data_IF_209166727218
#
_entry.id   IF_209166727218
#
_cell.length_a   1.000
_cell.length_b   1.000
_cell.length_c   1.000
_cell.angle_alpha   90.00
_cell.angle_beta   90.00
_cell.angle_gamma   90.00
#
_symmetry.space_group_name_H-M   'P 1'
#
loop_
_entity.id
_entity.type
_entity.pdbx_description
1 polymer ?
#
# COMPACT_ATOMS: atom_id res chain seq x y z
N UNK A 1 -5.06 -1.89 -11.39
CA UNK A 1 -5.59 -0.48 -10.56
C UNK A 1 -4.43 -0.17 -9.53
N UNK A 2 -4.27 1.31 -9.47
CA UNK A 2 -3.66 1.17 -8.12
C UNK A 2 -4.34 2.04 -7.47
N UNK A 3 -4.50 1.62 -6.15
CA UNK A 3 -4.92 2.11 -4.61
C UNK A 3 -4.36 3.00 -3.81
N UNK A 4 -4.99 4.25 -3.20
CA UNK A 4 -4.08 4.92 -2.16
C UNK A 4 -3.40 5.55 -3.13
N UNK A 5 -3.57 6.01 -4.47
CA UNK A 5 -1.55 6.72 -4.67
C UNK A 5 -1.89 8.02 -4.40
N UNK A 6 -0.47 7.88 -3.61
CA UNK A 6 -0.35 9.73 -3.85
C UNK A 6 0.43 10.38 -4.98
N UNK A 7 0.97 9.11 -5.82
CA UNK A 7 1.68 10.04 -7.20
C UNK A 7 1.12 9.13 -7.86
N UNK A 8 1.46 9.36 -9.54
CA UNK A 8 0.68 8.44 -10.15
C UNK A 8 2.02 8.23 -11.40
N UNK A 9 3.46 8.38 -10.87
CA UNK A 9 4.21 8.15 -11.74
C UNK A 9 4.26 6.42 -11.82
N UNK A 10 3.81 5.71 -11.17
CA UNK A 10 4.07 4.13 -11.06
C UNK A 10 2.91 3.83 -12.07
N UNK A 11 1.75 4.55 -12.36
CA UNK A 11 1.34 4.28 -13.41
C UNK A 11 1.29 4.53 -14.71
N UNK A 12 2.39 5.52 -14.97
CA UNK A 12 2.15 6.11 -16.25
C UNK A 12 3.57 5.58 -16.49
N UNK A 13 4.68 5.84 -15.77
CA UNK A 13 5.96 4.29 -15.99
C UNK A 13 5.34 2.91 -16.72
N UNK A 14 4.87 2.47 -15.81
CA UNK A 14 3.85 1.08 -16.37
C UNK A 14 3.10 1.06 -17.74
N UNK A 15 2.32 2.19 -18.08
CA UNK A 15 1.14 2.83 -19.06
C UNK A 15 2.24 2.61 -20.05
N UNK A 16 3.28 3.27 -19.91
CA UNK A 16 4.71 3.38 -20.90
C UNK A 16 5.16 2.31 -21.47
N UNK A 17 5.42 1.38 -20.17
CA UNK A 17 6.53 -0.31 -20.69
C UNK A 17 5.34 -1.32 -21.06
N UNK A 18 3.93 -1.23 -20.45
CA UNK A 18 2.72 -1.99 -21.08
C UNK A 18 1.76 -1.52 -22.04
N UNK A 19 1.68 -1.79 -22.99
CA UNK A 19 0.88 -0.82 -23.83
C UNK A 19 -0.68 -1.59 -23.64
N UNK A 20 -1.00 -2.35 -23.66
CA UNK A 20 -1.38 -3.28 -23.47
C UNK A 20 -2.75 -3.72 -22.51
N UNK A 21 -1.87 -2.77 -21.15
CA UNK A 21 -2.56 -2.35 -19.99
C UNK A 21 -3.54 -1.11 -20.03
N UNK A 22 -4.20 -1.16 -19.49
CA UNK A 22 -5.07 0.18 -18.81
C UNK A 22 -4.79 0.17 -16.97
N UNK A 23 -4.75 1.01 -16.67
CA UNK A 23 -4.43 2.01 -15.43
C UNK A 23 -5.85 2.68 -14.74
N UNK A 24 -6.39 2.30 -13.45
CA UNK A 24 -7.27 3.00 -12.78
C UNK A 24 -6.67 3.16 -11.83
N UNK A 25 -6.41 4.72 -11.56
CA UNK A 25 -5.56 5.19 -10.20
C UNK A 25 -6.39 5.83 -9.50
N UNK A 26 -6.35 5.02 -8.22
CA UNK A 26 -7.91 6.00 -6.96
C UNK A 26 -6.42 6.55 -5.68
N UNK A 27 -7.06 7.82 -5.80
CA UNK A 27 -6.53 8.39 -4.66
C UNK A 27 -7.64 9.30 -3.47
N UNK A 28 -7.22 8.93 -2.48
CA UNK A 28 -7.81 9.42 -1.23
C UNK A 28 -8.52 10.53 -1.17
N UNK A 29 -9.64 10.97 -1.37
CA UNK A 29 -10.46 11.92 -0.68
C UNK A 29 -10.38 12.91 0.47
N UNK A 30 -9.68 13.66 1.23
CA UNK A 30 -9.50 14.62 2.08
C UNK A 30 -10.53 15.59 2.47
N UNK A 31 -11.58 15.23 2.08
CA UNK A 31 -12.61 15.81 2.45
C UNK A 31 -13.46 16.86 1.63
N UNK A 32 -14.20 17.85 1.72
CA UNK A 32 -14.65 18.90 0.87
C UNK A 32 -14.29 19.96 1.35
N UNK A 33 -13.45 20.15 2.25
CA UNK A 33 -12.93 21.14 2.50
C UNK A 33 -11.23 22.15 1.80
N UNK A 34 -10.87 21.43 0.95
CA UNK A 34 -9.68 21.80 0.44
C UNK A 34 -9.71 22.04 -0.97
N UNK A 35 -8.76 23.25 -1.46
CA UNK A 35 -8.74 23.74 -2.67
C UNK A 35 -8.06 22.29 -3.73
N UNK A 36 -8.24 22.54 -4.57
CA UNK A 36 -7.70 21.40 -5.51
C UNK A 36 -6.35 21.47 -5.19
N UNK A 37 -5.63 20.31 -4.52
CA UNK A 37 -4.35 20.37 -4.09
C UNK A 37 -3.57 19.74 -5.62
N UNK A 38 -2.00 20.59 -5.60
CA UNK A 38 -1.49 20.39 -6.96
C UNK A 38 -1.49 18.73 -7.04
N UNK A 39 -1.56 17.76 -6.43
CA UNK A 39 -1.84 16.40 -6.47
C UNK A 39 -3.21 16.30 -7.28
N UNK A 40 -4.41 17.05 -7.49
CA UNK A 40 -5.51 16.84 -8.08
C UNK A 40 -5.13 17.46 -9.25
N UNK A 41 -4.83 18.48 -9.35
CA UNK A 41 -4.21 19.24 -10.38
C UNK A 41 -3.66 18.47 -11.62
N UNK A 42 -2.63 17.60 -10.61
CA UNK A 42 -1.08 16.92 -12.13
C UNK A 42 -1.66 15.25 -12.00
N UNK A 43 -2.52 14.90 -11.61
CA UNK A 43 -3.34 13.83 -11.46
C UNK A 43 -4.34 13.91 -12.87
N UNK A 44 -5.14 15.28 -12.74
CA UNK A 44 -6.25 15.60 -13.70
C UNK A 44 -5.64 16.05 -15.31
N UNK A 45 -4.29 16.69 -15.01
CA UNK A 45 -3.15 16.37 -16.47
C UNK A 45 -3.04 15.47 -17.10
N UNK A 46 -2.67 14.08 -16.56
CA UNK A 46 -2.29 13.09 -16.73
C UNK A 46 -2.89 12.15 -17.47
N UNK A 47 -4.44 12.59 -16.89
CA UNK A 47 -5.45 11.04 -17.20
C UNK A 47 -5.69 12.10 -18.61
N UNK A 48 -5.56 13.79 -18.59
CA UNK A 48 -5.86 14.03 -20.20
C UNK A 48 -4.78 13.79 -21.02
N UNK A 49 -2.97 13.41 -20.36
CA UNK A 49 -2.18 13.08 -21.74
C UNK A 49 -2.47 11.84 -21.56
N UNK A 50 -2.83 11.23 -20.91
CA UNK A 50 -2.94 9.35 -21.43
C UNK A 50 -4.26 8.68 -20.97
N UNK A 51 -5.20 8.48 -22.90
CA UNK A 51 -6.28 7.54 -22.40
C UNK A 51 -6.08 6.99 -21.67
N UNK A 52 -4.86 6.03 -21.72
CA UNK A 52 -5.28 4.75 -20.53
C UNK A 52 -5.64 5.16 -19.14
N UNK A 53 -5.04 5.95 -18.81
CA UNK A 53 -5.01 6.35 -17.82
C UNK A 53 -6.36 7.11 -16.91
N UNK A 54 -6.98 5.92 -16.17
CA UNK A 54 -8.52 7.52 -15.25
C UNK A 54 -8.42 7.25 -13.95
N UNK A 55 -8.15 8.57 -13.48
CA UNK A 55 -8.00 8.58 -12.39
C UNK A 55 -9.28 8.86 -11.35
N UNK A 56 -9.31 8.67 -10.70
CA UNK A 56 -10.68 8.43 -9.57
C UNK A 56 -10.38 8.83 -8.07
N UNK A 57 -11.26 9.52 -7.46
CA UNK A 57 -11.48 9.84 -5.96
C UNK A 57 -11.48 8.39 -5.22
N UNK A 58 -11.70 8.45 -3.83
CA UNK A 58 -12.04 7.09 -3.13
C UNK A 58 -11.91 7.47 -1.60
N UNK A 59 -12.56 7.25 -1.01
CA UNK A 59 -12.94 7.30 0.73
C UNK A 59 -11.84 6.07 1.23
N UNK A 60 -10.95 6.00 1.86
CA UNK A 60 -10.53 4.86 2.40
C UNK A 60 -11.36 4.03 2.87
N UNK A 61 -11.39 3.01 2.82
CA UNK A 61 -11.96 1.55 3.23
C UNK A 61 -13.45 1.86 3.07
N UNK A 62 -13.99 2.61 1.92
CA UNK A 62 -15.25 2.06 1.04
C UNK A 62 -15.27 0.93 0.66
N UNK A 63 -16.16 0.35 -0.17
CA UNK A 63 -16.09 -1.04 -0.96
C UNK A 63 -15.37 -0.39 -2.33
N UNK A 64 -14.71 -1.55 -2.87
CA UNK A 64 -14.09 -1.38 -4.41
C UNK A 64 -15.03 -1.19 -5.18
N UNK A 65 -15.44 -0.11 -5.81
CA UNK A 65 -16.29 -0.02 -7.25
C UNK A 65 -15.98 -0.79 -8.37
N UNK A 66 -14.64 -0.96 -8.75
CA UNK A 66 -14.14 -1.63 -9.48
C UNK A 66 -13.49 -2.88 -9.41
N UNK A 67 -14.58 -3.50 -9.73
CA UNK A 67 -14.32 -5.34 -9.66
C UNK A 67 -13.85 -6.56 -10.46
N UNK A 68 -13.47 -5.94 -11.46
CA UNK A 68 -12.78 -6.80 -13.01
C UNK A 68 -11.71 -5.95 -13.41
N UNK A 69 -11.14 -5.91 -11.82
CA UNK A 69 -9.50 -5.94 -12.47
C UNK A 69 -8.74 -6.87 -12.44
N UNK A 70 -7.84 -7.21 -13.14
CA UNK A 70 -7.02 -8.07 -12.99
C UNK A 70 -5.95 -7.90 -11.65
N UNK A 71 -5.31 -7.08 -11.35
CA UNK A 71 -4.54 -6.56 -10.61
C UNK A 71 -4.76 -5.22 -9.82
N UNK A 72 -4.98 -5.33 -8.12
CA UNK A 72 -4.74 -4.28 -7.25
C UNK A 72 -3.33 -4.37 -6.99
N UNK A 73 -3.19 -2.60 -6.75
CA UNK A 73 -1.47 -2.25 -6.70
C UNK A 73 -2.35 -1.61 -4.96
N UNK A 74 -1.63 -2.03 -4.08
CA UNK A 74 -2.01 -1.33 -2.56
C UNK A 74 -0.73 -0.99 -2.33
N UNK A 75 -0.60 0.61 -1.98
CA UNK A 75 0.91 1.20 -1.24
C UNK A 75 0.55 1.15 -0.04
N UNK A 76 1.42 0.58 0.71
CA UNK A 76 1.52 0.74 2.52
C UNK A 76 1.71 2.47 2.48
N UNK A 77 1.32 3.37 3.14
CA UNK A 77 1.83 4.79 3.20
C UNK A 77 3.14 4.39 4.25
N UNK A 78 4.63 5.21 3.97
CA UNK A 78 5.33 4.99 4.82
C UNK A 78 4.77 6.11 5.85
N UNK A 79 5.27 5.67 7.11
CA UNK A 79 5.36 6.90 8.34
C UNK A 79 5.82 8.16 8.45
N UNK A 80 5.88 8.33 6.74
CA UNK A 80 6.70 9.63 6.85
C UNK A 80 5.68 10.41 5.69
N UNK A 81 4.70 9.75 5.25
CA UNK A 81 3.56 9.97 4.59
C UNK A 81 2.33 10.04 5.13
N UNK A 82 2.24 9.20 6.29
CA UNK A 82 1.20 9.71 7.55
C UNK A 82 1.21 10.79 7.66
N UNK A 83 0.68 11.66 6.67
CA UNK A 83 0.54 13.40 7.54
C UNK A 83 -0.70 13.43 8.85
N UNK A 84 -0.52 14.59 9.36
CA UNK A 84 -0.46 14.39 10.86
C UNK A 84 -2.10 14.55 10.79
N UNK A 85 -2.70 15.48 9.67
CA UNK A 85 -4.38 16.14 9.23
C UNK A 85 -5.22 14.52 8.87
N UNK A 86 -4.40 13.49 8.24
CA UNK A 86 -5.45 12.79 8.12
C UNK A 86 -6.04 11.95 9.22
N UNK A 87 -5.68 11.89 10.65
CA UNK A 87 -5.70 11.26 11.50
C UNK A 87 -6.30 12.04 12.29
N UNK A 88 -5.86 13.77 12.55
CA UNK A 88 -6.40 14.40 13.40
C UNK A 88 -8.21 14.55 13.01
N UNK A 89 -8.23 14.21 11.95
CA UNK A 89 -9.75 14.65 11.40
C UNK A 89 -10.79 14.00 12.15
N UNK A 90 -10.15 12.13 12.31
CA UNK A 90 -10.85 10.97 13.17
C UNK A 90 -10.99 11.48 14.70
N UNK A 91 -10.12 11.88 15.40
CA UNK A 91 -9.58 11.52 17.05
C UNK A 91 -9.48 13.35 17.05
N UNK A 92 -10.29 13.86 17.52
CA UNK A 92 -10.35 15.39 18.26
C UNK A 92 -9.58 15.23 19.90
N UNK A 93 -8.27 14.96 19.78
CA UNK A 93 -7.56 14.89 21.06
C UNK A 93 -6.92 13.75 21.03
N UNK A 94 -6.22 12.54 20.03
CA UNK A 94 -5.12 12.20 20.03
C UNK A 94 -3.62 12.70 19.69
N UNK A 95 -2.94 12.45 20.67
CA UNK A 95 -1.13 13.45 20.75
C UNK A 95 -0.46 13.05 19.23
N UNK A 96 0.03 13.80 18.76
CA UNK A 96 0.93 13.26 17.75
C UNK A 96 1.78 12.91 17.42
N UNK A 97 2.06 12.15 18.52
CA UNK A 97 3.55 11.51 19.25
C UNK A 97 3.36 9.88 19.08
N UNK A 98 1.67 9.48 19.29
CA UNK A 98 1.56 7.75 19.58
C UNK A 98 0.56 7.49 18.12
N UNK A 99 0.02 8.45 16.92
CA UNK A 99 -0.75 8.13 16.70
C UNK A 99 -0.65 7.03 14.98
N UNK A 100 0.89 7.17 14.61
CA UNK A 100 1.70 6.91 13.89
C UNK A 100 1.73 5.32 13.36
N UNK A 101 2.34 4.72 14.21
CA UNK A 101 1.68 3.08 13.74
C UNK A 101 0.60 2.10 14.01
N UNK A 102 -0.18 2.72 14.72
CA UNK A 102 -1.41 2.38 15.35
C UNK A 102 -2.89 2.69 13.67
N UNK A 103 -2.24 4.56 13.66
CA UNK A 103 -3.62 4.89 12.34
C UNK A 103 -2.72 3.87 11.06
N UNK A 104 -1.89 3.70 10.95
CA UNK A 104 -1.10 3.10 9.65
C UNK A 104 -1.73 1.68 9.60
N UNK A 105 -1.62 0.71 11.02
CA UNK A 105 -2.42 -0.43 10.94
C UNK A 105 -3.63 -0.51 10.49
N UNK A 106 -4.95 0.87 11.06
CA UNK A 106 -5.85 0.99 10.53
C UNK A 106 -6.12 1.09 9.21
N UNK A 107 -5.82 2.59 8.63
CA UNK A 107 -5.57 2.65 7.03
C UNK A 107 -5.79 0.83 6.19
N UNK A 108 -4.66 0.12 6.37
CA UNK A 108 -4.37 -0.93 5.83
C UNK A 108 -5.70 -1.49 5.82
N UNK A 109 -6.21 -1.99 7.15
CA UNK A 109 -7.27 -2.89 7.36
C UNK A 109 -8.10 -2.67 6.54
N UNK A 110 -7.93 -1.48 6.93
CA UNK A 110 -9.38 -0.70 6.33
C UNK A 110 -9.59 -1.18 4.50
N UNK A 111 -8.60 -0.67 4.26
CA UNK A 111 -8.07 -0.93 2.49
C UNK A 111 -8.20 -2.52 2.37
N UNK A 112 -8.05 -3.04 3.20
CA UNK A 112 -7.47 -4.60 2.99
C UNK A 112 -8.94 -5.45 3.05
N UNK A 113 -9.96 -5.06 3.92
CA UNK A 113 -11.12 -5.18 4.07
C UNK A 113 -12.26 -4.60 2.90
N UNK A 114 -12.05 -3.78 2.07
CA UNK A 114 -12.45 -2.78 1.43
C UNK A 114 -12.49 -3.99 0.10
N UNK A 115 -11.21 -4.49 -0.11
CA UNK A 115 -10.73 -5.58 -1.39
C UNK A 115 -11.24 -6.75 -0.95
N UNK A 116 -11.61 -7.55 0.26
CA UNK A 116 -12.00 -8.44 0.35
C UNK A 116 -13.15 -9.14 -0.79
N UNK A 117 -14.66 -8.42 -0.73
CA UNK A 117 -15.43 -8.86 -1.42
C UNK A 117 -15.27 -9.18 -2.86
N UNK A 118 -14.13 -8.13 -3.61
CA UNK A 118 -13.67 -7.95 -4.70
C UNK A 118 -13.19 -9.02 -4.95
N UNK A 119 -12.00 -9.43 -4.47
CA UNK A 119 -11.20 -10.90 -4.78
C UNK A 119 -12.00 -12.23 -4.04
N UNK A 120 -12.99 -11.97 -3.14
CA UNK A 120 -14.02 -12.95 -3.20
C UNK A 120 -14.62 -13.27 -4.28
N UNK A 121 -15.33 -12.42 -4.75
CA UNK A 121 -16.04 -12.98 -6.33
C UNK A 121 -14.97 -13.03 -7.80
N UNK A 122 -14.15 -12.49 -7.60
CA UNK A 122 -12.73 -12.44 -8.61
C UNK A 122 -11.38 -13.43 -8.60
N UNK A 123 -11.98 -14.79 -8.12
CA UNK A 123 -10.63 -15.55 -8.16
C UNK A 123 -9.81 -15.36 -8.97
N UNK A 124 -9.56 -14.80 -10.04
CA UNK A 124 -8.07 -14.68 -10.55
C UNK A 124 -7.92 -13.36 -10.51
N UNK A 125 -8.19 -12.43 -9.87
CA UNK A 125 -7.64 -10.65 -9.53
C UNK A 125 -6.45 -11.47 -8.46
N UNK A 126 -5.43 -10.47 -8.59
CA UNK A 126 -4.17 -10.79 -7.96
C UNK A 126 -4.13 -8.78 -7.04
N UNK A 127 -4.28 -8.75 -5.33
CA UNK A 127 -3.60 -7.78 -4.84
C UNK A 127 -2.16 -8.33 -4.93
N UNK A 128 -1.61 -7.18 -5.14
CA UNK A 128 -0.34 -6.63 -4.96
C UNK A 128 -0.25 -5.62 -3.46
N UNK A 129 0.58 -5.77 -2.77
CA UNK A 129 0.69 -4.97 -1.45
C UNK A 129 2.11 -4.38 -1.60
N UNK A 130 2.29 -3.39 -1.33
CA UNK A 130 3.62 -2.51 -1.80
C UNK A 130 4.33 -2.14 -0.46
N UNK A 131 5.10 -2.35 -0.18
CA UNK A 131 5.69 -1.15 1.20
C UNK A 131 6.98 -1.20 1.39
N UNK A 132 7.56 -0.61 2.37
CA UNK A 132 9.01 0.02 2.73
C UNK A 132 9.27 -0.90 3.97
N UNK A 133 9.79 -1.75 4.32
CA UNK A 133 9.75 -2.94 5.64
C UNK A 133 10.81 -3.05 6.06
N UNK A 134 11.11 -3.23 7.75
CA UNK A 134 12.14 -3.11 8.04
C UNK A 134 12.22 -5.22 8.28
N UNK A 135 13.15 -5.75 7.77
CA UNK A 135 13.14 -7.29 8.04
C UNK A 135 14.35 -7.06 9.50
N UNK A 136 13.49 -8.16 9.99
CA UNK A 136 14.20 -8.00 11.49
C UNK A 136 15.59 -8.72 10.99
N UNK A 137 16.40 -8.27 12.31
CA UNK A 137 18.02 -8.46 12.50
C UNK A 137 18.38 -10.19 12.32
N UNK A 138 18.39 -10.78 11.60
CA UNK A 138 18.44 -12.17 10.82
C UNK A 138 17.93 -12.92 9.79
N UNK A 139 18.65 -12.49 8.67
CA UNK A 139 17.56 -12.29 7.88
C UNK A 139 17.00 -13.79 7.06
N UNK A 140 15.71 -13.69 7.00
CA UNK A 140 14.52 -14.87 6.15
C UNK A 140 14.92 -15.09 5.04
N UNK A 141 15.89 -15.24 4.56
CA UNK A 141 16.78 -15.73 3.59
C UNK A 141 16.17 -14.72 2.21
N UNK A 142 15.96 -14.15 2.12
CA UNK A 142 15.16 -13.22 1.22
C UNK A 142 15.71 -11.84 0.69
N UNK A 143 16.78 -11.28 1.71
CA UNK A 143 17.03 -9.76 1.33
C UNK A 143 17.89 -9.00 2.26
N UNK A 144 18.27 -9.72 3.05
CA UNK A 144 19.37 -9.38 3.93
C UNK A 144 21.06 -9.93 4.13
N UNK A 145 21.17 -10.88 3.51
CA UNK A 145 22.73 -11.60 3.95
C UNK A 145 23.52 -11.24 2.86
N UNK A 146 23.64 -11.04 1.58
CA UNK A 146 24.19 -10.62 0.05
C UNK A 146 24.21 -8.76 -0.27
N UNK A 147 23.85 -7.90 0.41
CA UNK A 147 23.11 -6.28 0.02
C UNK A 147 24.58 -5.81 0.59
N UNK A 148 25.45 -5.65 -1.08
CA UNK A 148 27.11 -4.36 -1.01
C UNK A 148 26.80 -3.57 0.94
N UNK A 149 27.71 -3.21 1.46
CA UNK A 149 28.06 -3.00 2.88
C UNK A 149 27.26 -1.06 2.73
N UNK A 150 27.36 -0.65 1.34
CA UNK A 150 26.86 0.41 0.83
C UNK A 150 25.45 0.31 1.02
N UNK A 151 25.04 -0.31 0.04
CA UNK A 151 23.20 -0.15 0.26
C UNK A 151 22.63 -0.35 2.01
N UNK A 152 23.41 -1.60 2.61
CA UNK A 152 22.91 -1.36 4.03
C UNK A 152 23.18 -0.14 4.87
N UNK A 153 24.13 0.42 4.75
CA UNK A 153 24.30 1.65 5.39
C UNK A 153 23.78 3.04 4.59
N UNK A 154 22.78 2.97 3.57
CA UNK A 154 21.91 3.69 3.28
C UNK A 154 20.68 3.28 3.66
N UNK A 155 20.25 2.19 3.46
CA UNK A 155 19.27 1.57 4.35
C UNK A 155 19.19 2.01 6.10
N UNK A 156 20.27 1.89 6.54
CA UNK A 156 20.08 2.07 7.98
C UNK A 156 20.50 3.66 8.24
N UNK A 157 21.03 4.52 7.62
CA UNK A 157 20.96 5.93 7.61
C UNK A 157 19.48 6.06 6.92
N UNK A 158 18.75 5.96 6.19
CA UNK A 158 17.28 6.00 6.10
C UNK A 158 16.49 5.78 7.30
N UNK A 159 16.44 4.46 8.25
CA UNK A 159 15.78 4.14 8.81
C UNK A 159 16.49 5.19 10.47
N UNK A 160 17.57 5.68 10.54
CA UNK A 160 17.79 6.56 11.23
C UNK A 160 17.39 7.72 11.18
N UNK A 161 17.24 8.53 9.93
CA UNK A 161 16.82 9.54 10.09
C UNK A 161 15.23 9.78 9.58
N UNK A 162 14.45 8.67 9.17
CA UNK A 162 13.16 8.58 10.06
C UNK A 162 13.03 8.39 11.51
N UNK A 163 13.47 7.69 12.37
CA UNK A 163 13.74 8.38 13.80
C UNK A 163 13.97 9.02 14.24
N UNK A 164 15.12 9.68 13.69
CA UNK A 164 14.68 11.31 14.43
C UNK A 164 14.24 11.98 13.91
N UNK A 165 13.33 11.90 12.37
CA UNK A 165 12.51 13.49 12.07
C UNK A 165 11.15 13.19 12.79
N UNK A 166 10.71 11.47 12.87
CA UNK A 166 9.25 10.97 13.00
C UNK A 166 9.14 10.65 14.36
N UNK A 167 10.31 10.31 15.30
CA UNK A 167 10.02 9.35 16.64
C UNK A 167 9.66 7.89 16.51
N UNK A 168 9.45 7.29 15.09
CA UNK A 168 9.00 6.38 14.37
C UNK A 168 9.79 5.61 13.55
N UNK A 169 10.09 4.01 13.77
CA UNK A 169 10.62 3.50 12.48
C UNK A 169 9.37 2.88 11.53
N UNK A 170 9.97 2.32 10.30
CA UNK A 170 9.44 1.38 9.59
C UNK A 170 8.81 0.39 10.14
N UNK A 171 7.92 -0.21 9.92
CA UNK A 171 6.66 -1.24 9.92
C UNK A 171 7.88 -2.72 9.64
N UNK A 172 7.32 -3.26 10.47
CA UNK A 172 8.28 -4.47 10.53
C UNK A 172 7.43 -5.76 9.37
N UNK A 173 8.32 -6.13 8.62
CA UNK A 173 7.54 -6.94 7.65
C UNK A 173 6.69 -8.11 8.25
N UNK A 174 6.79 -8.75 9.73
CA UNK A 174 6.32 -9.57 10.95
C UNK A 174 4.69 -9.24 10.79
N UNK A 175 4.66 -8.11 11.31
CA UNK A 175 3.53 -6.64 11.47
C UNK A 175 2.42 -6.91 9.99
N UNK A 176 2.78 -6.35 9.11
CA UNK A 176 2.46 -6.58 7.83
C UNK A 176 1.49 -7.65 7.49
N UNK A 177 2.45 -9.12 7.52
CA UNK A 177 1.85 -10.33 7.51
C UNK A 177 0.60 -10.75 8.49
N UNK A 178 0.94 -10.56 9.61
CA UNK A 178 -0.18 -10.35 10.51
C UNK A 178 -1.20 -9.78 10.25
N UNK A 179 -1.47 -8.39 9.94
CA UNK A 179 -1.96 -8.04 9.16
C UNK A 179 -3.24 -8.73 7.92
N UNK A 180 -2.66 -8.89 7.22
CA UNK A 180 -3.09 -9.76 6.10
C UNK A 180 -3.71 -10.67 6.51
N UNK A 181 -3.20 -11.70 7.17
CA UNK A 181 -3.76 -13.10 8.09
C UNK A 181 -4.81 -12.43 8.91
N UNK A 182 -5.09 -11.49 8.80
CA UNK A 182 -6.00 -11.09 10.25
C UNK A 182 -7.13 -10.94 9.29
N UNK A 183 -6.96 -10.51 8.14
CA UNK A 183 -8.19 -10.24 7.58
C UNK A 183 -8.89 -11.35 6.67
N UNK A 184 -10.16 -11.50 7.43
CA UNK A 184 -11.00 -12.41 6.87
C UNK A 184 -12.17 -12.55 6.68
N UNK A 185 -13.32 -13.65 6.43
CA UNK A 185 -14.76 -13.85 6.47
C UNK A 185 -14.98 -14.95 7.03
N UNK A 186 -16.29 -15.38 7.39
CA UNK A 186 -16.66 -17.07 7.15
C UNK A 186 -16.36 -18.15 6.65
N UNK A 187 -16.33 -17.13 5.39
CA UNK A 187 -15.89 -17.96 3.63
C UNK A 187 -14.46 -18.13 3.49
N UNK A 188 -13.13 -17.59 4.28
CA UNK A 188 -12.37 -17.61 4.02
C UNK A 188 -11.43 -16.52 4.43
N UNK A 189 -10.25 -16.68 3.89
CA UNK A 189 -8.94 -15.62 4.52
C UNK A 189 -8.37 -15.00 3.07
N UNK A 190 -7.47 -14.14 3.36
CA UNK A 190 -6.50 -13.34 2.82
C UNK A 190 -5.31 -14.17 3.40
N UNK A 191 -4.52 -14.51 1.93
CA UNK A 191 -3.29 -14.74 2.19
C UNK A 191 -2.04 -14.94 1.33
N UNK A 192 -0.53 -14.39 1.71
CA UNK A 192 0.17 -14.07 1.12
C UNK A 192 0.67 -15.32 0.50
N UNK A 193 0.77 -15.47 -0.97
CA UNK A 193 1.21 -16.38 -1.88
C UNK A 193 2.71 -16.05 -2.20
N UNK A 194 3.09 -15.16 -2.40
CA UNK A 194 4.26 -14.57 -3.14
C UNK A 194 4.94 -13.54 -2.10
N UNK A 195 6.12 -13.51 -1.93
CA UNK A 195 6.97 -12.36 -1.51
C UNK A 195 8.29 -12.12 -2.61
N UNK A 196 8.18 -11.01 -2.86
CA UNK A 196 9.52 -10.50 -3.98
C UNK A 196 9.36 -9.10 -2.91
N UNK A 197 10.97 -8.96 -2.84
CA UNK A 197 12.05 -7.94 -2.47
C UNK A 197 12.79 -7.50 -3.51
N UNK A 198 13.33 -6.40 -3.88
CA UNK A 198 14.39 -5.99 -4.63
C UNK A 198 15.83 -5.73 -3.83
N UNK A 199 16.49 -6.39 -4.38
CA UNK A 199 18.18 -6.20 -3.67
C UNK A 199 18.39 -4.81 -3.45
N UNK A 200 19.11 -4.73 -2.13
CA UNK A 200 19.81 -3.29 -1.62
C UNK A 200 18.77 -2.49 -1.42
N UNK A 201 17.30 -2.53 -1.55
CA UNK A 201 16.17 -1.32 -0.80
C UNK A 201 15.53 -2.60 0.37
N UNK A 202 14.86 -1.66 0.88
CA UNK A 202 14.07 -1.90 1.85
C UNK A 202 12.45 -2.21 1.42
N UNK A 203 12.05 -1.77 -0.20
CA UNK A 203 10.68 -2.41 -0.82
C UNK A 203 11.11 -3.85 -0.86
N UNK A 204 9.36 -3.94 -0.60
CA UNK A 204 8.53 -5.75 -0.52
C UNK A 204 7.13 -5.42 -0.96
N UNK A 205 7.19 -6.49 -1.78
CA UNK A 205 5.76 -6.56 -2.33
C UNK A 205 5.54 -8.14 -2.10
N UNK A 206 4.24 -8.00 -1.81
CA UNK A 206 3.40 -9.15 -1.06
C UNK A 206 1.93 -9.85 -2.47
N UNK A 207 2.10 -10.46 -2.89
CA UNK A 207 1.14 -11.28 -3.70
C UNK A 207 -0.22 -11.64 -2.99
N UNK A 208 -1.24 -11.15 -2.13
CA UNK A 208 -2.36 -11.54 -1.47
C UNK A 208 -3.63 -12.15 -2.37
N UNK A 209 -4.02 -12.81 -2.19
CA UNK A 209 -5.15 -14.01 -2.24
C UNK A 209 -6.05 -14.04 -1.19
N UNK A 210 -7.26 -14.19 -1.69
CA UNK A 210 -8.20 -14.45 -1.55
C UNK A 210 -8.31 -16.35 -1.21
N UNK A 211 -8.07 -16.83 -0.22
CA UNK A 211 -8.60 -18.12 0.12
C UNK A 211 -9.69 -18.33 0.81
N UNK A 212 -10.75 -19.21 0.00
CA UNK A 212 -11.74 -20.28 1.19
C UNK A 212 -11.71 -21.18 1.88
N UNK A 213 -12.21 -21.05 3.26
CA UNK A 213 -12.10 -22.38 4.11
C UNK A 213 -11.98 -23.89 3.56
N UNK A 214 -11.66 -24.29 3.35
CA UNK A 214 -11.77 -25.62 2.88
C UNK A 214 -10.99 -25.89 1.28
N UNK A 215 -10.21 -25.25 0.94
CA UNK A 215 -9.37 -25.10 -0.41
C UNK A 215 -8.29 -26.14 -0.43
N UNK A 216 -7.86 -26.77 1.13
CA UNK A 216 -7.03 -27.57 0.72
C UNK A 216 -7.34 -29.03 0.54
N UNK A 217 -6.84 -29.34 -1.10
CA UNK A 217 -6.80 -30.79 -1.36
C UNK A 217 -5.31 -31.35 -1.65
#
# INVERSE_FOLDING_TARGET
MQVGAESCELADALSRRYPSLEFVVQFHDDGPARTPTELTAAFAQLARANPRITVQQRRIGASQPIRDAAVYILRVPSVLSTVPDQVASWNRGASISQAGPLALRHLVLAELGAHLDVLRTNSAAMLILTARLRTAAGGDGLGSANGEPENQALSQMGELVLLQLTGHREVELGDVLKWVESVGDEAGKLSVVHRLASPGTADVAFVVRYTRAGAGC
#
